data_IF_496695866837
#
_entry.id   IF_496695866837
#
_cell.length_a   1.000
_cell.length_b   1.000
_cell.length_c   1.000
_cell.angle_alpha   90.00
_cell.angle_beta   90.00
_cell.angle_gamma   90.00
#
_symmetry.space_group_name_H-M   'P 1'
#
loop_
_entity.id
_entity.type
_entity.pdbx_description
1 polymer ?
#
# COMPACT_ATOMS: atom_id res chain seq x y z
N UNK A 1 -13.04 -1.68 -37.43
CA UNK A 1 -12.15 -1.57 -36.44
C UNK A 1 -11.77 -1.30 -35.12
N UNK A 2 -12.83 -1.60 -34.66
CA UNK A 2 -13.46 -1.84 -33.11
C UNK A 2 -13.45 -3.27 -32.46
N UNK A 3 -13.18 -3.82 -33.53
CA UNK A 3 -13.19 -5.89 -33.51
C UNK A 3 -11.86 -5.86 -32.61
N UNK A 4 -10.80 -5.02 -31.78
CA UNK A 4 -9.99 -5.51 -30.89
C UNK A 4 -10.08 -5.28 -29.74
N UNK A 5 -11.16 -4.72 -29.22
CA UNK A 5 -11.57 -4.33 -27.89
C UNK A 5 -12.77 -5.10 -27.53
N UNK A 6 -13.84 -5.53 -28.02
CA UNK A 6 -14.44 -6.95 -28.20
C UNK A 6 -13.80 -7.88 -28.44
N UNK A 7 -12.42 -8.66 -28.46
CA UNK A 7 -11.86 -9.93 -27.73
C UNK A 7 -11.48 -9.94 -26.67
N UNK A 8 -11.03 -8.63 -25.97
CA UNK A 8 -10.64 -8.94 -24.97
C UNK A 8 -11.17 -9.84 -23.89
N UNK A 9 -10.28 -10.75 -23.18
CA UNK A 9 -11.29 -11.43 -22.68
C UNK A 9 -12.43 -11.29 -20.90
N UNK A 10 -11.78 -9.80 -20.89
CA UNK A 10 -12.59 -9.42 -20.32
C UNK A 10 -13.70 -8.54 -20.33
N UNK A 11 -14.10 -8.33 -21.48
CA UNK A 11 -15.04 -7.45 -22.08
C UNK A 11 -16.27 -7.84 -21.59
N UNK A 12 -16.85 -6.35 -21.60
CA UNK A 12 -18.34 -6.63 -20.38
C UNK A 12 -17.89 -6.83 -18.92
N UNK A 13 -16.71 -6.82 -18.49
CA UNK A 13 -16.67 -7.08 -17.05
C UNK A 13 -16.85 -5.46 -16.48
N UNK A 14 -17.46 -5.14 -15.72
CA UNK A 14 -17.41 -3.97 -14.86
C UNK A 14 -16.57 -4.06 -13.54
N UNK A 15 -15.20 -3.52 -13.52
CA UNK A 15 -14.52 -3.67 -12.08
C UNK A 15 -14.97 -2.67 -11.03
N UNK A 16 -14.80 -2.39 -10.41
CA UNK A 16 -14.58 -1.02 -9.21
C UNK A 16 -13.00 -1.53 -8.64
N UNK A 17 -12.80 -0.60 -8.75
CA UNK A 17 -11.34 -0.39 -8.32
C UNK A 17 -11.22 0.81 -6.93
N UNK A 18 -10.66 0.30 -5.49
CA UNK A 18 -10.64 0.98 -4.73
C UNK A 18 -9.52 1.20 -4.19
N UNK A 19 -8.85 2.10 -4.19
CA UNK A 19 -7.20 2.47 -4.13
C UNK A 19 -6.94 4.12 -4.28
N UNK A 20 -5.95 4.46 -3.82
CA UNK A 20 -5.17 5.91 -3.93
C UNK A 20 -5.16 6.13 -5.25
N UNK A 21 -5.71 7.40 -5.80
CA UNK A 21 -5.75 7.67 -7.29
C UNK A 21 -4.49 7.31 -8.20
N UNK A 22 -3.20 7.47 -8.34
CA UNK A 22 -2.16 7.00 -8.94
C UNK A 22 -2.23 5.44 -8.65
N UNK A 23 -2.28 4.77 -8.16
CA UNK A 23 -1.93 3.22 -7.86
C UNK A 23 -3.94 2.69 -8.81
N UNK A 24 -5.21 3.18 -8.45
CA UNK A 24 -6.09 2.85 -9.19
C UNK A 24 -6.04 3.02 -10.30
N UNK A 25 -5.83 4.10 -10.87
CA UNK A 25 -5.63 4.63 -12.48
C UNK A 25 -4.77 3.63 -13.30
N UNK A 26 -3.12 3.25 -12.45
CA UNK A 26 -2.09 2.11 -13.28
C UNK A 26 -3.38 0.66 -13.36
N UNK A 27 -4.35 0.32 -12.19
CA UNK A 27 -5.31 -0.72 -12.65
C UNK A 27 -5.50 -0.61 -13.39
N UNK A 28 -6.59 0.17 -13.68
CA UNK A 28 -7.62 0.87 -14.54
C UNK A 28 -7.30 0.39 -15.82
N UNK A 29 -6.55 1.38 -16.58
CA UNK A 29 -5.28 0.67 -17.67
C UNK A 29 -4.95 -0.42 -18.02
N UNK A 30 -4.67 -1.35 -16.96
CA UNK A 30 -4.35 -2.20 -17.36
C UNK A 30 -5.47 -3.35 -17.52
N UNK A 31 -6.29 -2.94 -16.88
CA UNK A 31 -7.50 -3.90 -16.75
C UNK A 31 -8.28 -3.47 -18.41
N UNK A 32 -8.62 -2.36 -18.67
CA UNK A 32 -8.61 -1.91 -19.93
C UNK A 32 -8.48 -2.21 -21.33
N UNK A 33 -7.05 -3.05 -21.22
CA UNK A 33 -6.34 -3.60 -22.26
C UNK A 33 -6.74 -4.70 -22.59
N UNK A 34 -7.56 -5.47 -21.51
CA UNK A 34 -8.12 -6.85 -21.34
C UNK A 34 -10.07 -6.42 -21.99
N UNK A 35 -10.16 -5.60 -22.42
CA UNK A 35 -11.99 -4.77 -22.73
C UNK A 35 -12.66 -4.92 -21.63
N UNK A 36 -11.90 -4.59 -20.04
CA UNK A 36 -13.05 -4.29 -19.26
C UNK A 36 -13.40 -2.37 -18.86
N UNK A 37 -14.71 -2.57 -18.33
CA UNK A 37 -15.00 -1.15 -17.74
C UNK A 37 -14.71 -1.25 -16.57
N UNK A 38 -14.10 0.20 -16.30
CA UNK A 38 -13.25 0.07 -15.18
C UNK A 38 -14.17 1.27 -14.57
N UNK A 39 -13.71 1.33 -12.98
CA UNK A 39 -14.50 2.64 -12.15
C UNK A 39 -13.76 2.21 -11.02
N UNK A 40 -12.88 3.73 -11.00
CA UNK A 40 -12.10 4.04 -9.86
C UNK A 40 -12.83 4.91 -8.73
N UNK A 41 -12.84 4.15 -7.52
CA UNK A 41 -13.76 4.59 -6.25
C UNK A 41 -12.58 4.84 -5.24
N UNK A 42 -12.07 5.80 -5.23
CA UNK A 42 -10.45 5.91 -3.59
C UNK A 42 -11.54 6.06 -2.37
N UNK A 43 -11.54 4.78 -1.73
CA UNK A 43 -12.06 5.04 -0.43
C UNK A 43 -11.33 5.32 1.17
N UNK A 44 -10.10 5.98 0.53
CA UNK A 44 -9.58 6.09 1.41
C UNK A 44 -8.61 7.51 0.50
N UNK A 45 -8.21 8.32 1.63
CA UNK A 45 -7.38 9.28 1.85
C UNK A 45 -5.53 9.26 2.63
N UNK A 46 -4.83 10.09 1.59
CA UNK A 46 -3.47 9.62 2.85
C UNK A 46 -3.22 11.08 2.98
N UNK A 47 -3.63 11.62 4.48
CA UNK A 47 -3.17 13.20 5.16
C UNK A 47 -2.25 13.26 5.96
N UNK A 48 -1.39 13.93 5.24
CA UNK A 48 0.26 14.67 6.09
C UNK A 48 -0.07 14.81 7.62
N UNK A 49 0.34 14.29 8.44
CA UNK A 49 0.34 15.11 9.36
C UNK A 49 1.37 16.28 9.58
N UNK A 50 0.53 17.56 9.85
CA UNK A 50 1.47 18.66 10.06
C UNK A 50 2.46 19.31 10.61
N UNK A 51 1.95 18.38 12.08
CA UNK A 51 3.08 18.83 13.23
C UNK A 51 4.33 17.50 13.37
N UNK A 52 4.78 17.00 12.48
CA UNK A 52 5.76 15.96 12.38
C UNK A 52 7.26 16.01 12.73
N UNK A 53 7.74 15.61 13.59
CA UNK A 53 8.61 16.34 14.41
C UNK A 53 9.75 16.27 13.33
N UNK A 54 10.21 16.37 12.15
CA UNK A 54 11.19 16.04 11.71
C UNK A 54 12.50 16.97 11.61
N UNK A 55 11.87 18.21 12.20
CA UNK A 55 12.78 19.89 12.72
C UNK A 55 13.04 19.00 13.66
N UNK A 56 12.74 18.81 14.75
CA UNK A 56 13.64 18.31 15.92
C UNK A 56 14.77 16.91 15.93
N UNK A 57 14.18 16.40 14.84
CA UNK A 57 14.85 15.04 14.61
C UNK A 57 16.43 15.03 14.78
N UNK A 58 16.87 14.84 15.84
CA UNK A 58 18.77 14.32 15.59
C UNK A 58 19.05 13.20 14.61
N UNK A 59 19.68 13.70 13.76
CA UNK A 59 19.59 12.68 12.37
C UNK A 59 20.54 11.66 12.87
N UNK A 60 21.87 13.19 13.42
CA UNK A 60 23.33 12.03 14.20
C UNK A 60 23.11 10.78 15.05
N UNK A 61 21.95 10.78 16.24
CA UNK A 61 21.38 10.01 16.44
C UNK A 61 21.00 8.33 15.89
N UNK A 62 21.25 8.66 14.79
CA UNK A 62 20.46 7.23 13.99
C UNK A 62 21.70 6.90 12.93
N UNK A 63 21.44 5.33 12.71
CA UNK A 63 22.18 4.83 11.67
C UNK A 63 21.19 4.30 10.51
N UNK A 64 20.18 3.81 10.55
CA UNK A 64 19.26 3.76 9.78
C UNK A 64 18.04 3.87 9.92
N UNK A 65 17.49 4.33 8.11
CA UNK A 65 16.18 4.45 8.39
C UNK A 65 15.54 3.61 7.47
N UNK A 66 14.15 3.22 8.09
CA UNK A 66 13.10 2.15 7.27
C UNK A 66 11.84 2.89 7.33
N UNK A 67 11.65 2.40 5.75
CA UNK A 67 10.56 3.04 4.97
C UNK A 67 9.68 2.16 4.86
N UNK A 68 8.19 2.10 5.90
CA UNK A 68 6.95 1.15 5.35
C UNK A 68 6.12 1.25 4.37
N UNK A 69 6.30 2.05 3.20
CA UNK A 69 5.54 1.88 2.13
C UNK A 69 6.17 3.46 0.72
N UNK A 70 5.58 3.31 -0.51
CA UNK A 70 6.27 4.41 -1.30
C UNK A 70 5.39 5.76 -0.30
N UNK A 71 4.34 5.28 0.14
CA UNK A 71 3.41 6.98 0.29
C UNK A 71 4.71 7.55 1.31
N UNK A 72 5.54 6.90 2.23
CA UNK A 72 5.96 7.28 3.26
C UNK A 72 7.40 8.03 2.30
N UNK A 73 8.07 7.44 1.68
CA UNK A 73 8.82 8.07 1.03
C UNK A 73 8.46 9.08 0.29
N UNK A 74 7.64 9.51 -0.29
CA UNK A 74 7.13 10.67 -1.10
C UNK A 74 7.17 11.59 0.10
N UNK A 75 6.32 11.52 1.32
CA UNK A 75 5.58 12.52 2.22
C UNK A 75 6.82 12.82 3.30
N UNK A 76 7.71 11.77 3.13
CA UNK A 76 9.18 12.26 4.03
C UNK A 76 9.61 13.17 3.42
N UNK A 77 10.08 12.65 1.88
CA UNK A 77 10.95 14.04 1.09
C UNK A 77 10.34 15.07 0.81
N UNK A 78 8.69 15.30 0.61
CA UNK A 78 8.56 16.90 0.58
C UNK A 78 8.52 17.49 1.68
N UNK A 79 8.57 16.49 3.06
CA UNK A 79 8.34 17.46 4.62
C UNK A 79 9.85 17.52 4.41
N UNK A 80 11.29 17.16 4.03
CA UNK A 80 12.44 17.57 4.45
C UNK A 80 12.21 18.97 3.59
N UNK A 81 11.91 19.01 2.31
CA UNK A 81 12.00 20.32 1.04
C UNK A 81 11.12 21.41 2.05
N UNK A 82 9.90 21.25 2.42
CA UNK A 82 9.11 21.67 3.32
C UNK A 82 9.76 22.50 4.40
N UNK A 83 10.49 21.42 5.16
CA UNK A 83 10.78 22.38 6.14
C UNK A 83 12.40 22.70 6.13
N UNK A 84 12.85 23.24 5.15
CA UNK A 84 14.37 23.16 4.74
C UNK A 84 15.69 21.84 5.24
N UNK A 85 15.19 21.16 5.16
CA UNK A 85 16.09 20.15 5.70
C UNK A 85 17.19 19.21 5.03
N UNK A 86 18.04 19.42 4.56
CA UNK A 86 19.23 19.34 3.68
C UNK A 86 19.18 17.92 3.80
N UNK A 87 19.09 17.00 2.21
CA UNK A 87 19.45 15.62 2.38
C UNK A 87 20.79 15.24 2.48
N UNK A 88 21.86 15.98 2.71
CA UNK A 88 23.18 15.78 3.52
C UNK A 88 23.39 15.54 4.73
N UNK A 89 22.42 15.70 5.14
CA UNK A 89 22.12 15.29 6.61
C UNK A 89 21.97 13.38 7.20
N UNK A 90 21.29 13.29 5.83
CA UNK A 90 21.06 11.67 5.39
C UNK A 90 22.25 11.06 5.45
N UNK A 91 23.32 11.38 4.61
CA UNK A 91 24.26 10.34 3.71
C UNK A 91 24.88 9.17 5.07
N UNK A 92 25.15 9.38 5.81
CA UNK A 92 25.43 8.25 6.86
C UNK A 92 24.67 7.41 7.18
N UNK A 93 23.27 7.27 6.65
CA UNK A 93 22.29 6.61 7.33
C UNK A 93 22.22 5.16 5.85
N UNK A 94 22.28 4.35 6.59
CA UNK A 94 21.74 3.26 5.60
C UNK A 94 20.39 3.28 5.56
N UNK A 95 19.68 2.47 4.30
CA UNK A 95 17.93 2.56 4.41
C UNK A 95 17.67 1.24 3.80
N UNK A 96 16.53 0.97 4.68
CA UNK A 96 15.67 -0.20 4.33
C UNK A 96 14.14 0.03 3.62
N UNK A 97 14.15 -0.82 2.80
CA UNK A 97 12.38 -0.63 2.47
C UNK A 97 11.85 -1.97 2.65
N UNK A 98 10.43 -1.81 2.46
CA UNK A 98 9.14 -3.06 2.82
C UNK A 98 8.87 -3.70 1.83
N UNK A 99 9.79 -3.13 0.66
CA UNK A 99 9.53 -3.92 -0.84
C UNK A 99 9.94 -3.36 -2.08
N UNK A 100 9.90 -3.95 -2.97
CA UNK A 100 10.31 -3.22 -3.79
C UNK A 100 9.63 -1.67 -4.48
N UNK A 101 8.81 -1.94 -4.62
CA UNK A 101 7.83 -0.76 -5.23
C UNK A 101 8.19 0.73 -4.01
N UNK A 102 8.68 0.26 -2.59
CA UNK A 102 9.31 1.47 -1.70
C UNK A 102 10.70 1.40 -2.05
N UNK A 103 11.70 0.76 -2.72
CA UNK A 103 12.87 0.97 -3.05
C UNK A 103 12.87 1.13 -4.02
N UNK A 104 11.78 1.31 -5.52
CA UNK A 104 12.00 1.86 -6.57
C UNK A 104 11.90 3.29 -6.50
N UNK A 105 10.90 3.95 -5.39
CA UNK A 105 10.81 5.03 -5.20
C UNK A 105 11.82 6.00 -4.32
N UNK A 106 12.41 5.40 -3.25
CA UNK A 106 13.99 6.35 -3.05
C UNK A 106 14.41 5.94 -4.09
N UNK A 107 14.88 5.06 -4.74
CA UNK A 107 16.26 4.78 -5.94
C UNK A 107 15.62 5.97 -6.82
N UNK A 108 14.31 6.36 -7.34
CA UNK A 108 13.94 7.79 -8.18
C UNK A 108 14.53 9.15 -7.43
N UNK A 109 14.51 9.00 -5.98
CA UNK A 109 15.27 9.78 -5.35
C UNK A 109 16.79 9.82 -5.27
N UNK A 110 17.51 9.14 -5.89
CA UNK A 110 18.86 9.29 -6.07
C UNK A 110 19.33 7.81 -4.59
N UNK A 111 18.40 6.77 -3.63
CA UNK A 111 19.24 6.70 -2.49
C UNK A 111 18.82 5.05 -3.21
N UNK A 112 19.24 4.11 -3.24
CA UNK A 112 19.48 2.62 -3.26
C UNK A 112 19.94 2.21 -1.51
N UNK A 113 18.16 1.32 -1.46
CA UNK A 113 18.45 0.65 -0.04
C UNK A 113 19.69 -0.38 0.35
N UNK A 114 19.69 -0.71 1.24
CA UNK A 114 20.73 -1.65 1.71
C UNK A 114 19.76 -2.64 2.28
N UNK A 115 18.31 -3.08 2.71
CA UNK A 115 17.71 -3.86 2.95
C UNK A 115 16.44 -4.21 2.07
N UNK A 116 15.77 -5.38 1.69
CA UNK A 116 14.70 -5.25 1.02
C UNK A 116 14.44 -6.90 1.09
N UNK A 117 13.54 -7.08 2.01
CA UNK A 117 12.72 -8.39 2.11
C UNK A 117 12.78 -9.36 1.05
N UNK A 118 12.59 -10.98 0.56
CA UNK A 118 12.43 -11.24 -0.12
C UNK A 118 10.86 -11.61 0.00
N UNK A 119 10.25 -11.26 0.96
CA UNK A 119 7.96 -10.97 1.08
C UNK A 119 8.08 -9.42 1.69
N UNK A 120 7.29 -9.02 1.17
CA UNK A 120 7.17 -7.75 1.12
C UNK A 120 6.19 -6.98 2.39
N UNK A 121 6.50 -7.86 3.35
CA UNK A 121 5.51 -7.54 5.09
C UNK A 121 6.58 -7.41 6.07
N UNK A 122 5.85 -6.44 7.02
CA UNK A 122 6.56 -6.26 8.37
C UNK A 122 7.41 -7.19 9.09
N UNK A 123 7.14 -8.60 8.71
CA UNK A 123 7.31 -9.70 9.31
C UNK A 123 9.28 -10.02 9.00
N UNK A 124 8.90 -9.85 7.64
CA UNK A 124 10.04 -10.49 6.81
C UNK A 124 11.42 -9.44 6.22
N UNK A 125 10.64 -8.03 6.72
CA UNK A 125 12.15 -7.02 7.03
C UNK A 125 12.36 -7.13 8.11
N UNK A 126 11.48 -7.11 9.23
CA UNK A 126 12.41 -7.54 10.56
C UNK A 126 13.64 -8.61 10.45
N UNK A 127 12.75 -9.71 10.23
CA UNK A 127 13.58 -11.05 9.84
C UNK A 127 14.99 -10.81 8.95
N UNK A 128 15.17 -9.76 8.39
CA UNK A 128 16.06 -9.46 7.35
C UNK A 128 17.03 -8.54 7.84
N UNK A 129 16.39 -7.37 8.55
CA UNK A 129 17.02 -6.37 8.69
C UNK A 129 17.49 -6.36 10.73
N UNK A 130 17.25 -7.12 11.03
CA UNK A 130 17.63 -7.56 12.74
C UNK A 130 18.75 -8.19 12.45
N UNK A 131 19.44 -9.04 11.88
CA UNK A 131 20.87 -10.00 11.63
C UNK A 131 22.07 -8.92 11.09
N UNK A 132 21.54 -7.47 10.56
CA UNK A 132 22.52 -6.69 10.05
C UNK A 132 22.33 -5.42 10.86
N UNK A 133 21.62 -5.36 11.94
CA UNK A 133 22.15 -4.74 13.22
C UNK A 133 22.74 -4.54 14.22
N UNK A 134 23.82 -3.90 14.18
CA UNK A 134 25.00 -3.79 15.23
C UNK A 134 24.31 -3.69 16.95
N UNK A 135 24.95 -4.07 17.95
CA UNK A 135 24.40 -3.49 18.84
C UNK A 135 24.17 -2.07 19.44
N UNK A 136 25.23 -0.68 18.92
CA UNK A 136 25.03 0.22 18.87
C UNK A 136 24.19 0.89 17.40
N UNK A 137 23.41 0.29 16.69
CA UNK A 137 22.53 0.91 15.75
C UNK A 137 21.13 1.66 16.25
N UNK A 138 20.92 2.42 15.67
CA UNK A 138 19.38 3.24 16.18
C UNK A 138 18.43 3.30 14.65
N UNK A 139 17.56 2.77 15.00
CA UNK A 139 16.81 2.36 13.37
C UNK A 139 15.59 3.33 13.99
N UNK A 140 15.51 4.39 12.86
CA UNK A 140 14.38 5.21 12.98
C UNK A 140 13.04 5.08 11.39
N UNK A 141 12.14 4.76 12.04
CA UNK A 141 10.92 4.26 11.07
C UNK A 141 10.28 5.05 10.59
N UNK A 142 9.80 5.39 9.47
CA UNK A 142 9.17 5.99 8.85
C UNK A 142 7.83 5.48 8.02
N UNK A 143 6.55 5.75 9.27
CA UNK A 143 5.25 5.03 8.72
C UNK A 143 4.38 6.05 8.84
N UNK A 144 3.01 5.19 7.84
CA UNK A 144 1.33 5.61 8.54
C UNK A 144 1.07 5.85 10.14
N UNK A 145 0.59 6.13 10.22
CA UNK A 145 0.06 6.59 11.96
C UNK A 145 -0.51 4.86 12.61
N UNK A 146 -1.56 4.52 11.27
CA UNK A 146 -2.25 3.35 11.05
C UNK A 146 -1.27 2.17 11.04
N UNK A 147 -0.24 2.07 10.83
CA UNK A 147 0.52 1.32 9.88
C UNK A 147 0.74 -0.13 10.95
N UNK A 148 1.44 -1.37 10.34
CA UNK A 148 1.54 -2.13 11.42
C UNK A 148 3.08 -2.00 12.15
N UNK A 149 2.30 -2.56 13.28
CA UNK A 149 3.05 -2.49 14.74
C UNK A 149 4.26 -3.52 14.82
N UNK A 150 4.53 -4.73 13.44
CA UNK A 150 4.60 -5.57 13.56
C UNK A 150 6.44 -5.50 13.83
N UNK A 151 6.85 -4.67 12.44
CA UNK A 151 7.85 -4.53 12.75
C UNK A 151 8.87 -3.89 13.54
N UNK A 152 8.12 -2.67 14.20
CA UNK A 152 9.05 -1.96 16.00
C UNK A 152 8.83 -2.64 16.72
N UNK A 153 7.75 -3.48 16.77
CA UNK A 153 7.59 -4.83 18.04
C UNK A 153 8.82 -5.50 18.20
N UNK A 154 8.93 -6.48 16.48
CA UNK A 154 10.00 -7.43 16.52
C UNK A 154 11.41 -6.98 16.88
N UNK A 155 12.01 -5.70 16.41
CA UNK A 155 13.00 -4.59 16.22
C UNK A 155 13.19 -4.81 18.20
N UNK A 156 12.18 -4.26 18.70
CA UNK A 156 11.95 -4.25 20.12
C UNK A 156 12.52 -5.45 21.40
N UNK A 157 11.60 -6.81 20.21
CA UNK A 157 11.60 -7.86 20.97
C UNK A 157 13.21 -8.86 20.68
N UNK A 158 14.12 -8.05 19.59
CA UNK A 158 14.88 -7.87 19.15
C UNK A 158 16.37 -7.62 20.49
N UNK A 159 15.71 -6.37 20.96
CA UNK A 159 16.37 -5.99 22.02
C UNK A 159 17.19 -4.70 21.32
N UNK A 160 16.76 -4.00 20.01
CA UNK A 160 17.29 -3.31 18.60
C UNK A 160 16.34 -2.09 19.39
N UNK A 161 17.18 -1.06 19.27
CA UNK A 161 16.80 0.60 19.11
C UNK A 161 15.81 0.54 18.08
N UNK A 162 14.69 1.48 18.38
CA UNK A 162 14.10 1.80 17.47
C UNK A 162 12.96 3.09 17.89
N UNK A 163 12.93 3.81 17.02
CA UNK A 163 12.00 4.52 17.23
C UNK A 163 11.05 5.04 15.97
N UNK A 164 10.01 5.50 16.06
CA UNK A 164 9.02 5.51 15.10
C UNK A 164 8.43 6.79 14.72
N UNK A 165 8.84 7.47 13.25
CA UNK A 165 8.02 8.60 13.07
C UNK A 165 6.58 8.46 12.00
N UNK A 166 5.43 8.75 12.71
CA UNK A 166 4.14 8.96 11.85
C UNK A 166 4.05 10.24 11.17
N UNK A 167 4.30 10.32 9.69
CA UNK A 167 4.51 11.44 8.39
C UNK A 167 3.08 11.66 7.75
N UNK A 168 2.19 10.58 8.33
CA UNK A 168 0.57 10.42 7.21
C UNK A 168 -0.24 9.26 8.56
N UNK A 169 -1.62 9.64 8.34
CA UNK A 169 -2.71 8.86 8.38
C UNK A 169 -3.25 8.99 7.16
N UNK A 170 -4.14 7.88 7.31
CA UNK A 170 -5.11 7.05 6.12
C UNK A 170 -6.48 6.78 6.65
N UNK A 171 -7.17 7.83 6.33
CA UNK A 171 -8.59 8.71 6.45
C UNK A 171 -9.84 7.55 5.78
N UNK A 172 -10.22 7.21 6.11
CA UNK A 172 -11.91 7.00 4.69
C UNK A 172 -12.54 8.23 4.22
N UNK A 173 -12.90 8.28 2.96
CA UNK A 173 -13.46 9.44 2.36
C UNK A 173 -14.72 8.68 2.46
N UNK A 174 -15.70 9.12 3.65
CA UNK A 174 -16.81 8.81 3.93
C UNK A 174 -17.83 9.36 2.84
N UNK A 175 -17.36 10.51 1.96
CA UNK A 175 -18.58 11.19 1.10
C UNK A 175 -18.38 10.70 -0.25
N UNK A 176 -18.04 9.34 -0.65
CA UNK A 176 -17.59 8.49 -1.06
C UNK A 176 -18.79 7.52 -1.38
N UNK A 177 -19.40 7.28 -0.12
CA UNK A 177 -20.02 6.29 0.66
C UNK A 177 -21.17 6.18 -0.57
N UNK A 178 -21.72 7.44 -0.74
CA UNK A 178 -23.18 7.42 -2.21
C UNK A 178 -22.88 6.61 -3.71
N UNK A 179 -21.38 7.27 -3.97
CA UNK A 179 -20.72 6.60 -5.04
C UNK A 179 -20.73 5.12 -5.11
N UNK A 180 -20.17 4.66 -4.19
CA UNK A 180 -19.96 3.09 -3.89
C UNK A 180 -21.35 2.54 -4.24
N UNK A 181 -22.27 2.85 -2.69
CA UNK A 181 -23.27 1.92 -3.11
C UNK A 181 -24.34 2.17 -4.37
N UNK A 182 -23.94 3.67 -5.14
CA UNK A 182 -24.73 3.51 -6.97
C UNK A 182 -24.37 2.51 -7.52
N UNK A 183 -22.63 2.26 -7.45
CA UNK A 183 -22.17 1.32 -8.26
C UNK A 183 -21.57 0.12 -8.40
N UNK A 184 -21.81 -0.57 -6.91
CA UNK A 184 -21.12 -2.03 -6.90
C UNK A 184 -22.23 -2.56 -7.22
N UNK A 185 -23.69 -2.62 -6.79
CA UNK A 185 -24.33 -3.09 -7.04
C UNK A 185 -24.30 -3.79 -8.90
N UNK A 186 -23.28 -2.61 -9.37
CA UNK A 186 -23.49 -3.35 -11.03
C UNK A 186 -22.17 -4.05 -11.39
N UNK A 187 -21.03 -4.27 -10.08
CA UNK A 187 -19.64 -4.43 -10.82
C UNK A 187 -19.92 -6.14 -10.75
N UNK A 188 -18.93 -6.60 -11.88
CA UNK A 188 -18.83 -7.98 -11.63
C UNK A 188 -17.75 -8.35 -10.63
N UNK A 189 -16.81 -7.27 -10.26
CA UNK A 189 -15.15 -7.40 -9.56
C UNK A 189 -15.36 -6.56 -8.60
N UNK A 190 -15.10 -6.51 -7.24
CA UNK A 190 -14.70 -5.70 -6.66
C UNK A 190 -12.88 -5.57 -5.94
N UNK A 191 -12.50 -4.97 -6.57
CA UNK A 191 -10.39 -4.78 -6.28
C UNK A 191 -9.97 -4.00 -4.81
N UNK A 192 -9.45 -4.62 -4.19
CA UNK A 192 -9.06 -4.42 -2.47
C UNK A 192 -7.63 -4.01 -3.07
N UNK A 193 -6.74 -2.83 -2.70
CA UNK A 193 -5.46 -2.91 -3.15
C UNK A 193 -5.15 -2.88 -1.75
N UNK A 194 -5.86 -2.70 -0.85
CA UNK A 194 -4.95 -2.34 0.88
C UNK A 194 -5.68 -3.28 1.71
N UNK A 195 -5.30 -2.94 3.17
CA UNK A 195 -5.94 -3.57 4.22
C UNK A 195 -7.17 -2.33 4.75
N UNK A 196 -6.40 -1.05 4.31
CA UNK A 196 -7.28 0.10 4.84
C UNK A 196 -8.20 1.03 4.09
N UNK A 197 -8.31 0.28 2.97
CA UNK A 197 -9.42 -0.01 1.65
C UNK A 197 -10.48 -0.93 2.34
N UNK A 198 -9.98 -2.04 2.26
CA UNK A 198 -10.91 -2.68 3.06
C UNK A 198 -12.20 -2.38 4.25
N UNK A 199 -11.14 -1.98 5.41
CA UNK A 199 -11.41 -1.06 6.45
C UNK A 199 -12.40 -0.07 5.84
N UNK A 200 -12.37 1.06 5.40
CA UNK A 200 -12.89 2.06 4.57
C UNK A 200 -14.62 2.02 4.23
N UNK A 201 -14.33 0.40 3.48
CA UNK A 201 -14.85 -0.08 2.65
C UNK A 201 -16.45 -0.33 3.20
N UNK A 202 -15.63 -1.51 4.43
CA UNK A 202 -17.23 -2.17 5.35
C UNK A 202 -17.72 -0.78 6.62
N UNK A 203 -16.84 0.58 6.79
CA UNK A 203 -17.26 1.81 7.26
C UNK A 203 -18.14 2.02 6.40
N UNK A 204 -18.31 2.23 5.36
CA UNK A 204 -19.04 2.98 4.29
C UNK A 204 -20.38 1.66 4.13
N UNK A 205 -20.25 1.21 3.51
CA UNK A 205 -20.83 -0.11 2.73
C UNK A 205 -21.62 -1.48 3.72
N UNK A 206 -20.75 -1.71 4.51
CA UNK A 206 -20.87 -3.19 5.60
C UNK A 206 -20.39 -4.05 4.89
N UNK A 207 -20.82 -5.32 5.04
CA UNK A 207 -20.26 -6.67 4.90
C UNK A 207 -21.08 -7.79 3.94
N UNK A 208 -22.58 -7.01 3.77
CA UNK A 208 -22.90 -7.80 2.28
C UNK A 208 -22.95 -7.30 1.34
N UNK A 209 -22.34 -7.84 0.16
CA UNK A 209 -21.88 -7.59 -0.83
C UNK A 209 -23.20 -8.15 -1.61
N UNK A 210 -23.21 -6.99 -2.92
CA UNK A 210 -24.55 -7.49 -3.30
C UNK A 210 -23.68 -8.65 -4.47
N UNK A 211 -24.87 -9.70 -4.83
CA UNK A 211 -24.78 -10.76 -5.97
C UNK A 211 -24.77 -9.46 -7.44
N UNK A 212 -23.79 -10.41 -8.30
CA UNK A 212 -22.33 -11.05 -8.34
C UNK A 212 -21.14 -10.93 -7.74
N UNK A 213 -21.04 -10.34 -7.22
CA UNK A 213 -19.93 -9.10 -7.00
C UNK A 213 -18.97 -9.64 -6.28
N UNK A 214 -17.59 -10.43 -7.11
CA UNK A 214 -16.76 -11.13 -6.32
C UNK A 214 -15.05 -10.06 -5.83
N UNK A 215 -15.19 -10.23 -5.00
CA UNK A 215 -13.95 -9.85 -4.50
C UNK A 215 -12.21 -10.41 -4.37
N UNK A 216 -11.73 -9.80 -5.43
CA UNK A 216 -9.72 -9.84 -5.21
C UNK A 216 -9.32 -8.41 -4.43
N UNK A 217 -8.54 -8.91 -4.24
CA UNK A 217 -7.33 -8.59 -3.37
C UNK A 217 -6.01 -8.55 -4.22
N UNK A 218 -4.91 -7.96 -3.58
CA UNK A 218 -3.69 -7.54 -4.18
C UNK A 218 -3.11 -8.40 -3.74
N UNK A 219 -2.78 -8.98 -2.35
CA UNK A 219 -2.49 -10.02 -1.72
C UNK A 219 -2.75 -10.64 -0.23
N UNK A 220 -2.34 -11.50 0.56
CA UNK A 220 -2.41 -11.93 1.54
C UNK A 220 -2.82 -11.37 2.92
N UNK A 221 -2.42 -10.22 2.74
CA UNK A 221 -2.12 -9.65 4.21
C UNK A 221 -3.79 -8.54 3.92
N UNK A 222 -4.12 -7.98 2.81
CA UNK A 222 -5.46 -7.48 2.48
C UNK A 222 -6.38 -8.54 2.31
N UNK A 223 -6.12 -9.49 1.85
CA UNK A 223 -7.48 -11.22 1.96
C UNK A 223 -7.45 -11.23 3.60
N UNK A 224 -6.39 -11.63 4.60
CA UNK A 224 -6.65 -11.90 5.73
C UNK A 224 -7.52 -10.40 6.68
N UNK A 225 -7.35 -9.09 6.29
CA UNK A 225 -8.16 -8.17 6.79
C UNK A 225 -9.61 -8.26 5.99
N UNK A 226 -10.00 -8.70 5.18
CA UNK A 226 -11.29 -8.51 4.18
C UNK A 226 -11.87 -9.76 5.07
N UNK A 227 -11.73 -11.33 5.17
CA UNK A 227 -11.75 -12.36 5.87
C UNK A 227 -12.28 -11.97 7.19
N UNK A 228 -11.52 -11.57 8.14
CA UNK A 228 -11.46 -11.33 9.37
C UNK A 228 -12.38 -10.19 9.85
N UNK A 229 -12.80 -9.49 8.83
CA UNK A 229 -14.03 -8.40 9.54
C UNK A 229 -15.25 -8.95 8.45
N UNK A 230 -15.39 -10.43 8.28
CA UNK A 230 -16.49 -10.99 7.23
C UNK A 230 -16.66 -10.60 5.82
N UNK A 231 -15.93 -9.98 4.76
CA UNK A 231 -15.84 -10.19 3.53
C UNK A 231 -15.15 -11.31 3.18
N UNK A 232 -16.28 -12.17 1.69
CA UNK A 232 -15.62 -13.12 1.36
C UNK A 232 -15.04 -12.95 0.67
N UNK A 233 -12.97 -13.49 0.03
CA UNK A 233 -12.62 -12.85 -1.07
C UNK A 233 -12.10 -13.85 -1.68
N UNK A 234 -13.18 -13.43 -3.14
CA UNK A 234 -13.05 -14.72 -4.41
C UNK A 234 -11.79 -15.43 -4.61
N UNK A 235 -11.12 -14.48 -5.09
CA UNK A 235 -9.26 -14.34 -4.97
C UNK A 235 -8.31 -13.52 -4.45
N UNK A 236 -7.01 -13.76 -4.59
CA UNK A 236 -5.79 -13.59 -3.58
C UNK A 236 -5.07 -13.21 -5.15
N UNK A 237 -4.29 -12.03 -5.42
CA UNK A 237 -3.53 -11.86 -6.41
C UNK A 237 -2.22 -12.36 -6.05
N UNK A 238 -1.58 -13.79 -6.59
CA UNK A 238 -0.06 -14.23 -6.31
C UNK A 238 0.92 -13.45 -6.08
N UNK A 239 1.33 -12.28 -6.86
CA UNK A 239 2.13 -10.83 -7.17
C UNK A 239 0.98 -9.87 -6.68
N UNK A 240 1.93 -8.41 -6.14
CA UNK A 240 0.95 -7.29 -5.69
C UNK A 240 1.08 -6.73 -7.40
N UNK A 241 0.53 -6.72 -7.85
CA UNK A 241 0.55 -5.96 -9.47
C UNK A 241 -0.39 -6.50 -9.70
N UNK A 242 -0.73 -5.35 -11.27
CA UNK A 242 -2.02 -5.64 -11.99
C UNK A 242 -2.02 -6.34 -12.75
N UNK A 243 -0.77 -7.09 -13.24
CA UNK A 243 -0.89 -8.57 -13.67
C UNK A 243 -1.44 -9.46 -12.86
N UNK A 244 -0.87 -9.89 -11.39
CA UNK A 244 -1.36 -10.49 -10.86
C UNK A 244 -2.68 -10.65 -10.49
N UNK A 245 -3.38 -9.40 -10.15
CA UNK A 245 -4.83 -9.01 -10.27
C UNK A 245 -5.74 -9.63 -11.57
N UNK A 246 -5.15 -8.72 -12.34
CA UNK A 246 -5.74 -9.66 -13.98
C UNK A 246 -5.81 -10.91 -14.58
N UNK A 247 -4.81 -11.47 -13.66
CA UNK A 247 -4.47 -13.28 -13.73
C UNK A 247 -5.81 -13.78 -13.08
N UNK A 248 -6.06 -13.76 -11.71
CA UNK A 248 -7.10 -14.01 -11.01
C UNK A 248 -8.35 -13.62 -11.33
N UNK A 249 -9.18 -12.57 -12.34
CA UNK A 249 -10.11 -12.03 -13.19
C UNK A 249 -10.20 -13.28 -14.54
N UNK A 250 -8.93 -13.38 -14.97
CA UNK A 250 -9.20 -13.96 -16.14
C UNK A 250 -9.24 -15.26 -16.21
N UNK A 251 -8.72 -16.09 -15.22
CA UNK A 251 -9.13 -17.90 -14.43
C UNK A 251 -10.32 -17.85 -14.15
N UNK A 252 -11.34 -16.87 -13.84
CA UNK A 252 -12.60 -17.11 -13.42
C UNK A 252 -13.37 -16.68 -15.12
N UNK A 253 -12.70 -16.27 -16.41
CA UNK A 253 -13.67 -16.25 -17.36
C UNK A 253 -13.27 -17.21 -18.53
N UNK A 254 -12.72 -18.15 -17.81
CA UNK A 254 -12.04 -19.87 -18.58
C UNK A 254 -12.99 -20.85 -18.39
#
# INVERSE_FOLDING_TARGET
QLQWFEQGKLFGKRILITGTPPHSRHLSEHFQQYGAETMEISLIDTVSIADAPLKSVDWSAYTWIVFSSANSVHIFFDSLQQHDIDLRMLLHLRFAAIGNGTACELAAKGIFVDCVPHRFESRYLAEALIPQLEPHDRVLLIRSKNGSTVLPDMLKAAKKSVDSISLYETKPLLQKETLLKQHLPDADYLVFSSSSAVQAFIQMYGTNLPDPVKVISIGAVTTKTAETLGIPVFATAKEATAEGIAACMLQDCE
#
